data_IF_984680617840
#
_entry.id   IF_984680617840
#
_cell.length_a   1.000
_cell.length_b   1.000
_cell.length_c   1.000
_cell.angle_alpha   90.00
_cell.angle_beta   90.00
_cell.angle_gamma   90.00
#
_symmetry.space_group_name_H-M   'P 1'
#
loop_
_entity.id
_entity.type
_entity.pdbx_description
1 polymer ?
#
# COMPACT_ATOMS: atom_id res chain seq x y z
N UNK A 1 -3.13 -1.73 -4.80
CA UNK A 1 -3.99 -1.43 -3.87
C UNK A 1 -3.17 -0.41 -2.48
N UNK A 2 -2.39 -0.54 -2.19
CA UNK A 2 -1.61 -0.18 -1.24
C UNK A 2 -1.28 1.56 -1.56
N UNK A 3 -0.44 1.81 -2.38
CA UNK A 3 0.03 2.67 -2.87
C UNK A 3 -1.08 3.51 -3.66
N UNK A 4 -2.18 2.91 -4.24
CA UNK A 4 -3.48 3.83 -4.18
C UNK A 4 -4.53 4.31 -3.17
N UNK A 5 -4.18 3.65 -2.09
CA UNK A 5 -4.82 4.00 -0.67
C UNK A 5 -4.10 4.86 -0.40
N UNK A 6 -2.52 5.15 -0.15
CA UNK A 6 -2.06 5.93 0.10
C UNK A 6 -2.07 7.46 -0.15
N UNK A 7 -2.21 7.44 -1.97
CA UNK A 7 -2.41 8.60 -2.53
C UNK A 7 -3.88 9.12 -2.25
N UNK A 8 -4.73 8.57 -2.31
CA UNK A 8 -6.07 8.62 -2.28
C UNK A 8 -6.11 9.34 -0.52
N UNK A 9 -5.75 8.67 0.62
CA UNK A 9 -5.47 9.25 1.88
C UNK A 9 -4.95 9.92 2.08
N UNK A 10 -3.73 10.32 1.33
CA UNK A 10 -2.63 11.21 2.00
C UNK A 10 -2.65 12.69 0.93
N UNK A 11 -3.11 12.58 -0.24
CA UNK A 11 -3.36 13.68 -1.14
C UNK A 11 -1.63 13.99 -1.23
N UNK A 12 -1.42 14.79 -1.27
CA UNK A 12 -0.02 15.82 -2.03
C UNK A 12 1.05 15.42 -0.90
N UNK A 13 0.53 15.11 0.62
CA UNK A 13 1.62 15.22 1.49
C UNK A 13 3.01 14.42 1.67
N UNK A 14 2.24 13.00 0.71
CA UNK A 14 3.10 11.67 0.61
C UNK A 14 3.62 11.82 -0.97
N UNK A 15 4.90 11.53 -1.71
CA UNK A 15 4.95 11.07 -2.59
C UNK A 15 4.57 9.81 -2.87
N UNK A 16 4.11 9.20 -3.47
CA UNK A 16 3.92 7.35 -3.45
C UNK A 16 4.23 7.10 -4.59
N UNK A 17 5.07 6.09 -4.61
CA UNK A 17 5.74 4.96 -5.85
C UNK A 17 5.75 3.79 -5.59
N UNK A 18 5.01 2.91 -6.81
CA UNK A 18 4.93 1.46 -6.48
C UNK A 18 5.23 0.78 -7.47
N UNK A 19 5.85 -0.44 -7.09
CA UNK A 19 6.65 -1.01 -7.70
C UNK A 19 6.66 -2.74 -8.04
N UNK A 20 6.55 -3.69 -8.74
CA UNK A 20 6.20 -5.14 -8.41
C UNK A 20 8.07 -5.89 -8.88
N UNK A 21 7.89 -6.65 -8.51
CA UNK A 21 9.53 -7.76 -8.71
C UNK A 21 9.37 -8.53 -10.00
N UNK A 22 7.85 -8.85 -9.81
CA UNK A 22 7.14 -9.60 -11.07
C UNK A 22 6.49 -8.99 -11.63
N UNK A 23 6.41 -7.94 -12.55
CA UNK A 23 4.90 -7.58 -13.08
C UNK A 23 3.90 -8.71 -13.91
N UNK A 24 2.73 -8.86 -13.16
CA UNK A 24 1.83 -9.73 -13.56
C UNK A 24 1.52 -8.98 -14.78
N UNK A 25 1.36 -10.16 -15.63
CA UNK A 25 0.42 -8.89 -17.24
C UNK A 25 -0.97 -8.65 -17.05
N UNK A 26 -1.14 -9.04 -16.10
CA UNK A 26 -3.03 -8.16 -15.80
C UNK A 26 -3.10 -8.40 -14.11
N UNK A 27 -3.50 -7.02 -13.87
CA UNK A 27 -3.83 -6.80 -12.73
C UNK A 27 -4.94 -7.74 -12.02
N UNK A 28 -5.38 -8.18 -10.68
CA UNK A 28 -6.08 -9.18 -9.94
C UNK A 28 -7.55 -7.95 -10.34
N UNK A 29 -8.55 -8.84 -10.85
CA UNK A 29 -10.13 -8.21 -11.10
C UNK A 29 -10.49 -7.99 -9.83
N UNK A 30 -10.57 -8.89 -8.87
CA UNK A 30 -11.13 -8.57 -7.52
C UNK A 30 -10.69 -7.39 -7.13
N UNK A 31 -9.06 -7.31 -7.05
CA UNK A 31 -8.42 -6.27 -6.42
C UNK A 31 -8.88 -5.10 -7.41
N UNK A 32 -9.01 -4.55 -8.76
CA UNK A 32 -9.46 -3.35 -8.68
C UNK A 32 -11.66 -3.47 -8.56
N UNK A 33 -12.09 -4.50 -8.45
CA UNK A 33 -13.23 -4.32 -7.85
C UNK A 33 -13.62 -4.11 -6.77
N UNK A 34 -12.47 -4.50 -5.88
CA UNK A 34 -12.97 -3.54 -3.99
C UNK A 34 -12.14 -2.36 -3.91
N UNK A 35 -11.44 -2.06 -4.88
CA UNK A 35 -11.05 -0.61 -5.51
C UNK A 35 -12.07 0.20 -5.76
N UNK A 36 -12.66 -0.20 -6.23
CA UNK A 36 -13.67 1.11 -6.89
C UNK A 36 -15.08 0.97 -5.98
N UNK A 37 -15.01 -0.12 -5.45
CA UNK A 37 -16.11 0.31 -4.23
C UNK A 37 -15.85 1.53 -3.53
N UNK A 38 -14.67 1.79 -3.31
CA UNK A 38 -14.28 3.22 -2.82
C UNK A 38 -13.48 4.03 -3.62
N UNK A 39 -14.30 4.18 -5.20
CA UNK A 39 -13.65 5.14 -6.06
C UNK A 39 -12.63 5.19 -6.22
N UNK A 40 -11.64 4.09 -6.06
CA UNK A 40 -10.37 4.42 -6.18
C UNK A 40 -10.25 3.35 -7.05
N UNK A 41 -9.60 4.19 -8.44
CA UNK A 41 -9.05 3.20 -9.51
C UNK A 41 -7.54 2.67 -9.78
N UNK A 42 -7.16 1.49 -9.71
CA UNK A 42 -5.93 1.07 -9.72
C UNK A 42 -5.39 0.34 -11.41
N UNK A 43 -6.21 0.62 -11.95
CA UNK A 43 -5.83 0.00 -13.70
C UNK A 43 -4.75 0.20 -14.54
N UNK A 44 -3.59 0.87 -14.00
CA UNK A 44 -3.00 1.79 -14.04
C UNK A 44 -1.89 0.67 -14.34
N UNK A 45 -0.47 1.00 -15.37
CA UNK A 45 0.43 0.32 -15.82
C UNK A 45 0.82 -0.51 -14.20
N UNK A 46 1.40 -1.49 -13.85
CA UNK A 46 2.75 -1.48 -12.83
C UNK A 46 3.93 -1.27 -13.45
N UNK A 47 4.60 -0.09 -12.43
CA UNK A 47 5.42 0.26 -13.02
C UNK A 47 7.16 -1.16 -12.24
N UNK A 48 8.49 -1.02 -13.13
CA UNK A 48 9.20 -1.72 -12.54
C UNK A 48 10.17 -1.05 -10.83
N UNK A 49 10.49 -1.88 -10.90
CA UNK A 49 11.12 -1.26 -9.37
C UNK A 49 12.56 -0.92 -10.01
N UNK A 50 13.12 0.44 -9.66
CA UNK A 50 14.48 0.89 -10.26
C UNK A 50 15.14 0.91 -8.98
N UNK A 51 16.49 0.71 -8.71
CA UNK A 51 17.28 0.97 -7.48
C UNK A 51 17.28 2.23 -6.82
N UNK A 52 16.82 3.65 -8.13
CA UNK A 52 16.82 4.82 -7.83
C UNK A 52 15.75 4.95 -7.41
N UNK A 53 14.75 4.57 -7.54
CA UNK A 53 13.27 4.77 -7.06
C UNK A 53 13.33 4.04 -5.40
N UNK A 54 14.12 2.93 -5.52
CA UNK A 54 14.25 3.00 -3.86
C UNK A 54 15.62 3.52 -2.87
N UNK A 55 16.36 4.09 -3.58
CA UNK A 55 17.50 5.27 -2.92
C UNK A 55 16.84 6.37 -2.27
N UNK A 56 15.71 6.92 -3.50
CA UNK A 56 15.22 8.45 -3.19
C UNK A 56 13.68 8.29 -2.50
N UNK A 57 13.36 6.87 -1.85
CA UNK A 57 12.34 7.20 -0.90
C UNK A 57 13.01 6.93 0.43
N UNK A 58 11.89 7.86 1.50
CA UNK A 58 12.48 7.92 2.58
C UNK A 58 12.12 6.67 3.61
N UNK A 59 10.76 5.76 3.23
CA UNK A 59 10.31 4.86 3.25
C UNK A 59 10.24 3.51 2.59
N UNK A 60 10.39 2.32 2.89
CA UNK A 60 10.22 1.34 1.70
C UNK A 60 9.41 0.17 2.20
N UNK A 61 8.17 0.09 1.94
CA UNK A 61 7.29 -1.33 2.65
C UNK A 61 7.32 -2.49 1.68
N UNK A 62 7.82 -3.58 1.98
CA UNK A 62 7.95 -4.97 1.40
C UNK A 62 6.21 -5.36 1.49
N UNK A 63 6.00 -5.88 0.80
CA UNK A 63 4.28 -7.02 1.21
C UNK A 63 4.67 -8.68 0.52
N UNK A 64 6.38 -8.70 0.59
CA UNK A 64 6.42 -10.50 0.90
C UNK A 64 7.26 -10.80 -0.49
N UNK A 65 7.68 -10.01 -1.31
CA UNK A 65 8.59 -10.01 -1.92
C UNK A 65 9.90 -10.43 -1.92
N UNK A 66 10.99 -10.30 -0.52
CA UNK A 66 11.43 -11.77 -0.16
C UNK A 66 13.03 -10.47 -0.26
N UNK A 67 13.70 -9.73 0.58
CA UNK A 67 15.28 -9.52 0.56
C UNK A 67 15.66 -9.22 -1.15
N UNK A 68 15.00 -9.06 -2.14
CA UNK A 68 15.12 -8.41 -3.59
C UNK A 68 15.30 -7.02 -3.85
N UNK A 69 14.80 -6.12 -2.80
CA UNK A 69 15.52 -4.86 -2.81
C UNK A 69 16.64 -4.20 -2.04
N UNK A 70 17.72 -4.22 -3.33
CA UNK A 70 19.09 -3.27 -2.19
C UNK A 70 18.58 -2.50 -1.53
N UNK A 71 19.60 -2.84 -0.30
CA UNK A 71 19.86 -2.21 0.77
C UNK A 71 20.36 -0.64 0.50
N UNK A 72 19.75 0.41 0.96
CA UNK A 72 20.22 1.75 0.88
C UNK A 72 20.38 2.68 2.24
N UNK A 73 21.42 2.78 2.72
CA UNK A 73 21.41 3.77 4.06
C UNK A 73 20.39 4.88 3.85
N UNK A 74 19.65 5.24 4.99
CA UNK A 74 18.69 6.72 5.35
C UNK A 74 17.55 6.05 4.86
N UNK A 75 17.48 4.99 4.09
CA UNK A 75 16.12 4.22 3.63
C UNK A 75 15.30 3.71 5.08
N UNK A 76 14.27 3.95 5.10
CA UNK A 76 13.44 3.07 6.44
C UNK A 76 12.49 2.11 5.83
N UNK A 77 13.52 0.71 5.81
CA UNK A 77 12.88 -0.62 5.78
C UNK A 77 11.51 -0.95 6.37
N UNK A 78 10.04 -1.50 5.86
CA UNK A 78 9.23 -2.27 6.81
C UNK A 78 8.60 -3.09 6.04
N UNK A 79 8.32 -4.08 6.76
CA UNK A 79 7.64 -5.33 5.96
C UNK A 79 6.13 -5.63 6.59
N UNK A 80 5.45 -5.24 5.93
CA UNK A 80 3.73 -5.54 6.01
C UNK A 80 3.42 -7.20 5.89
N UNK A 81 3.44 -7.65 6.67
CA UNK A 81 3.02 -9.18 6.29
C UNK A 81 1.60 -9.30 6.22
N UNK A 82 0.87 -9.71 4.80
CA UNK A 82 0.09 -9.38 4.21
C UNK A 82 -0.21 -10.74 3.36
N UNK A 83 -1.43 -11.07 3.80
CA UNK A 83 -2.48 -12.19 2.58
C UNK A 83 -2.79 -11.77 1.21
N UNK A 84 -2.00 -13.16 0.47
CA UNK A 84 -2.03 -12.64 -0.77
C UNK A 84 -3.27 -12.63 -1.87
N UNK A 85 -4.06 -11.56 -1.98
CA UNK A 85 -4.99 -11.10 -2.77
C UNK A 85 -5.33 -12.54 -3.91
N UNK A 86 -4.12 -13.09 -4.55
CA UNK A 86 -3.72 -13.61 -5.89
C UNK A 86 -5.11 -14.97 -5.70
N UNK A 87 -5.57 -15.15 -6.68
CA UNK A 87 -6.94 -16.19 -6.69
C UNK A 87 -7.67 -16.32 -5.24
N UNK A 88 -7.90 -15.43 -4.77
CA UNK A 88 -8.75 -15.09 -3.42
C UNK A 88 -10.17 -14.76 -4.17
N UNK A 89 -10.85 -15.52 -3.18
CA UNK A 89 -12.66 -14.76 -3.26
C UNK A 89 -12.50 -13.10 -2.93
N UNK A 90 -13.49 -12.49 -3.91
CA UNK A 90 -13.56 -11.06 -3.44
C UNK A 90 -14.06 -10.02 -2.13
N UNK A 91 -14.61 -11.30 -1.36
CA UNK A 91 -14.83 -10.85 0.59
C UNK A 91 -13.36 -11.42 0.88
N UNK A 92 -12.48 -12.38 0.58
CA UNK A 92 -11.03 -12.38 1.21
C UNK A 92 -10.22 -11.10 0.44
N UNK A 93 -10.17 -10.24 -0.60
CA UNK A 93 -9.87 -9.43 -0.92
C UNK A 93 -10.24 -7.52 -0.12
N UNK A 94 -11.17 -8.08 0.35
CA UNK A 94 -11.99 -7.36 0.60
C UNK A 94 -11.46 -6.84 2.11
N UNK A 95 -11.11 -8.11 3.38
CA UNK A 95 -10.53 -7.79 3.89
C UNK A 95 -9.32 -7.45 3.97
N UNK A 96 -8.67 -8.43 3.07
CA UNK A 96 -7.27 -7.78 2.98
C UNK A 96 -7.03 -5.98 2.65
N UNK A 97 -8.28 -5.41 1.54
CA UNK A 97 -7.88 -4.01 1.19
C UNK A 97 -8.72 -3.26 2.95
N UNK A 98 -8.91 -3.78 3.87
CA UNK A 98 -9.53 -3.14 5.22
C UNK A 98 -7.52 -3.82 6.03
N UNK A 99 -7.21 -4.48 5.93
CA UNK A 99 -5.77 -4.46 6.44
C UNK A 99 -4.69 -3.48 5.86
N UNK A 100 -4.45 -3.55 4.61
CA UNK A 100 -3.71 -2.31 3.87
C UNK A 100 -4.14 -0.87 4.53
N UNK A 101 -5.65 -0.55 4.00
CA UNK A 101 -6.23 0.74 4.57
C UNK A 101 -5.58 1.23 6.00
N UNK A 102 -5.84 0.33 7.38
CA UNK A 102 -5.36 0.55 8.54
C UNK A 102 -3.93 0.51 8.37
N UNK A 103 -3.35 -0.23 7.93
CA UNK A 103 -1.42 0.39 8.24
C UNK A 103 -1.53 1.57 7.26
N UNK A 104 -1.78 1.83 6.51
CA UNK A 104 -2.26 2.88 5.35
C UNK A 104 -1.87 4.38 6.38
N UNK A 105 -3.35 4.18 7.09
CA UNK A 105 -3.85 5.37 8.02
C UNK A 105 -2.60 5.35 9.40
N UNK A 106 -2.46 4.63 9.74
CA UNK A 106 -0.77 4.57 10.66
C UNK A 106 -0.04 4.71 10.10
N UNK A 107 0.61 4.77 9.07
CA UNK A 107 2.16 5.06 8.03
C UNK A 107 1.72 6.78 7.96
N UNK A 108 0.58 7.06 7.77
CA UNK A 108 0.73 8.86 7.13
C UNK A 108 0.16 9.40 8.56
N UNK A 109 -0.16 8.72 9.94
CA UNK A 109 -0.53 9.66 11.07
C UNK A 109 1.21 8.99 11.67
N UNK A 110 2.11 8.41 11.33
CA UNK A 110 3.51 8.37 11.92
C UNK A 110 4.39 9.30 10.89
N UNK A 111 4.14 9.75 9.59
CA UNK A 111 4.84 10.62 8.53
C UNK A 111 4.58 12.01 8.66
N UNK A 112 2.97 12.55 9.03
CA UNK A 112 2.49 13.93 9.01
C UNK A 112 2.93 13.93 10.61
N UNK A 113 3.09 13.57 11.53
CA UNK A 113 3.22 13.47 12.81
C UNK A 113 1.90 13.81 13.80
N UNK A 114 0.40 13.32 12.90
CA UNK A 114 -0.79 13.66 13.10
C UNK A 114 -1.16 12.45 13.81
N UNK A 115 -1.06 12.25 15.20
CA UNK A 115 -2.00 10.89 15.98
C UNK A 115 -3.38 11.54 15.67
N UNK A 116 -3.67 10.61 14.90
CA UNK A 116 -5.12 10.30 14.73
C UNK A 116 -5.65 9.87 15.94
N UNK A 117 -6.25 10.46 16.62
CA UNK A 117 -7.10 10.02 17.69
C UNK A 117 -8.11 8.92 17.44
N UNK A 118 -8.46 7.78 17.51
CA UNK A 118 -8.93 7.19 16.62
C UNK A 118 -10.61 7.04 17.90
N UNK A 119 -10.99 8.62 18.06
CA UNK A 119 -12.03 8.39 18.94
C UNK A 119 -13.17 7.62 18.48
N UNK A 120 -13.24 6.37 19.71
CA UNK A 120 -13.99 5.04 19.74
C UNK A 120 -15.60 5.82 20.46
N UNK A 121 -16.36 6.71 19.51
CA UNK A 121 -17.70 7.10 19.65
C UNK A 121 -18.32 5.94 20.78
N UNK A 122 -18.04 5.56 21.95
CA UNK A 122 -18.91 4.85 22.93
C UNK A 122 -20.19 5.55 23.41
N UNK A 123 -21.18 5.53 22.59
CA UNK A 123 -22.95 5.93 22.98
C UNK A 123 -23.08 6.22 24.07
N UNK A 124 -23.75 7.17 24.55
CA UNK A 124 -24.41 7.33 26.26
C UNK A 124 -25.81 6.65 26.30
#
# INVERSE_FOLDING_TARGET
MAAALLRHLAGDSIDVRSAGTEPAEQLNPAAVAVMAEWGIDITDVPKVLTAETVQASDVVITMGCGDTCPYFSGVSYRDWRLRDPAGQPVETVRAIREDIAERVRALIGELLGTTIQISAAKGR
#
